data_IF_927082578292
#
_entry.id   IF_927082578292
#
_cell.length_a   1.000
_cell.length_b   1.000
_cell.length_c   1.000
_cell.angle_alpha   90.00
_cell.angle_beta   90.00
_cell.angle_gamma   90.00
#
_symmetry.space_group_name_H-M   'P 1'
#
loop_
_entity.id
_entity.type
_entity.pdbx_description
1 polymer ?
#
# COMPACT_ATOMS: atom_id res chain seq x y z
N UNK A 1 -17.25 14.26 7.90
CA UNK A 1 -18.59 14.32 8.73
C UNK A 1 -18.96 14.96 7.74
N UNK A 2 -19.59 16.46 7.91
CA UNK A 2 -20.36 17.37 7.61
C UNK A 2 -20.18 17.70 6.05
N UNK A 3 -19.24 17.84 4.84
CA UNK A 3 -19.18 18.05 3.94
C UNK A 3 -19.05 16.57 3.31
N UNK A 4 -18.60 15.36 3.36
CA UNK A 4 -19.15 14.23 2.72
C UNK A 4 -20.60 13.36 3.32
N UNK A 5 -21.45 13.93 4.56
CA UNK A 5 -22.68 13.64 4.70
C UNK A 5 -22.50 12.27 5.33
N UNK A 6 -21.19 11.77 5.85
CA UNK A 6 -20.53 10.32 6.65
C UNK A 6 -21.08 10.59 7.88
N UNK A 7 -21.24 9.92 9.02
CA UNK A 7 -21.63 8.95 10.02
C UNK A 7 -19.76 9.11 11.02
N UNK A 8 -19.18 8.62 10.65
CA UNK A 8 -17.93 8.41 11.22
C UNK A 8 -16.98 8.61 10.63
N UNK A 9 -15.72 9.05 10.22
CA UNK A 9 -14.21 8.74 10.06
C UNK A 9 -13.34 8.63 11.14
N UNK A 10 -12.73 7.33 10.10
CA UNK A 10 -11.33 6.82 10.60
C UNK A 10 -9.90 7.41 10.46
N UNK A 11 -9.79 7.90 11.27
CA UNK A 11 -8.30 8.50 11.46
C UNK A 11 -7.34 7.33 11.80
N UNK A 12 -6.32 7.80 10.58
CA UNK A 12 -5.34 6.86 10.80
C UNK A 12 -5.34 5.89 9.47
N UNK A 13 -4.56 4.72 9.66
CA UNK A 13 -4.86 3.16 8.84
C UNK A 13 -5.85 2.64 9.41
N UNK A 14 -6.71 2.28 8.44
CA UNK A 14 -7.49 2.04 8.89
C UNK A 14 -8.44 0.43 8.53
N UNK A 15 -7.63 -0.45 8.43
CA UNK A 15 -7.69 -1.77 8.31
C UNK A 15 -8.27 -2.50 9.36
N UNK A 16 -7.58 -2.19 10.88
CA UNK A 16 -7.79 -3.04 12.00
C UNK A 16 -9.17 -2.27 12.13
N UNK A 17 -9.55 -1.11 12.01
CA UNK A 17 -10.28 0.62 12.90
C UNK A 17 -11.48 -0.78 12.13
N UNK A 18 -11.45 -0.35 10.44
CA UNK A 18 -12.74 -0.76 9.90
C UNK A 18 -13.48 -2.14 10.49
N UNK A 19 -12.61 -3.01 10.66
CA UNK A 19 -12.87 -4.91 11.10
C UNK A 19 -13.42 -4.58 12.46
N UNK A 20 -13.16 -3.63 13.66
CA UNK A 20 -13.64 -3.49 14.91
C UNK A 20 -15.11 -2.43 14.92
N UNK A 21 -14.91 -1.61 13.30
CA UNK A 21 -16.65 -1.35 13.42
C UNK A 21 -17.20 -2.26 12.71
N UNK A 22 -17.29 -3.25 11.94
CA UNK A 22 -17.97 -4.12 11.44
C UNK A 22 -18.49 -5.33 12.42
N UNK A 23 -17.93 -5.15 13.95
CA UNK A 23 -18.16 -5.83 15.06
C UNK A 23 -18.57 -5.37 15.82
N UNK A 24 -19.24 -4.33 15.98
CA UNK A 24 -19.94 -3.34 17.07
C UNK A 24 -21.07 -2.45 16.28
N UNK A 25 -22.11 -2.99 17.62
CA UNK A 25 -23.72 -1.97 17.06
C UNK A 25 -22.88 -0.79 17.39
N UNK A 26 -22.65 -0.24 18.87
CA UNK A 26 -22.29 0.97 18.98
C UNK A 26 -20.62 1.40 18.64
N UNK A 27 -20.59 2.37 17.75
CA UNK A 27 -18.86 3.18 17.37
C UNK A 27 -18.69 4.21 18.08
N UNK A 28 -19.63 4.54 19.34
CA UNK A 28 -18.92 5.93 19.13
C UNK A 28 -18.11 6.59 20.10
N UNK A 29 -17.63 5.36 21.13
CA UNK A 29 -16.44 5.72 21.84
C UNK A 29 -15.39 4.70 21.07
N UNK A 30 -15.52 3.94 19.76
CA UNK A 30 -14.27 3.50 19.32
C UNK A 30 -13.14 4.40 19.07
N UNK A 31 -11.73 3.95 19.65
CA UNK A 31 -10.80 4.39 19.41
C UNK A 31 -10.47 4.70 17.73
N UNK A 32 -10.11 5.58 17.51
CA UNK A 32 -9.52 6.50 16.22
C UNK A 32 -10.10 6.61 15.28
N UNK A 33 -11.57 6.57 15.77
CA UNK A 33 -12.22 7.52 15.08
C UNK A 33 -13.33 8.91 15.47
N UNK A 34 -13.93 9.69 14.96
CA UNK A 34 -14.50 10.46 14.98
C UNK A 34 -15.90 10.92 14.10
N UNK A 35 -16.64 11.46 15.13
CA UNK A 35 -18.78 11.52 14.42
C UNK A 35 -18.54 12.95 14.79
N UNK A 36 -19.89 13.35 14.55
CA UNK A 36 -20.80 14.25 15.08
C UNK A 36 -21.79 13.68 16.23
N UNK A 37 -21.93 14.26 17.94
CA UNK A 37 -22.22 14.65 18.68
C UNK A 37 -23.16 16.11 18.95
N UNK A 38 -24.27 15.93 18.27
CA UNK A 38 -24.87 17.15 18.82
C UNK A 38 -24.63 18.35 18.35
N UNK A 39 -24.37 17.71 16.91
CA UNK A 39 -23.56 18.63 15.93
C UNK A 39 -22.12 19.53 16.08
N UNK A 40 -21.58 19.16 16.71
CA UNK A 40 -19.94 19.00 17.36
C UNK A 40 -19.36 17.76 16.70
N UNK A 41 -17.97 18.07 16.25
CA UNK A 41 -16.90 17.25 16.22
C UNK A 41 -16.47 16.66 17.33
N UNK A 42 -16.77 15.31 17.56
CA UNK A 42 -16.22 14.43 18.89
C UNK A 42 -14.88 13.69 18.15
N UNK A 43 -13.91 12.92 18.46
CA UNK A 43 -12.95 12.70 18.34
C UNK A 43 -12.11 11.75 19.77
N UNK A 44 -12.22 10.25 19.38
CA UNK A 44 -11.87 9.32 20.15
C UNK A 44 -10.27 8.83 19.95
N UNK A 45 -9.21 9.22 20.73
CA UNK A 45 -8.14 8.72 21.08
C UNK A 45 -7.05 9.25 19.42
N UNK A 46 -6.15 9.05 19.55
CA UNK A 46 -4.91 9.36 18.31
C UNK A 46 -5.39 9.39 16.76
N UNK A 47 -4.40 9.32 16.11
CA UNK A 47 -4.41 8.68 14.86
C UNK A 47 -4.01 7.19 15.27
N UNK A 48 -4.55 6.08 14.35
CA UNK A 48 -4.35 4.84 14.51
C UNK A 48 -3.32 4.63 13.49
N UNK A 49 -1.92 4.26 13.94
CA UNK A 49 -1.11 3.22 13.11
C UNK A 49 -1.27 1.47 12.98
N UNK A 50 -1.43 1.11 11.97
CA UNK A 50 -1.59 0.06 11.75
C UNK A 50 -0.10 -1.23 11.80
N UNK A 51 -0.61 -2.10 12.95
CA UNK A 51 0.40 -3.42 13.03
C UNK A 51 1.06 -3.69 11.88
N UNK A 52 0.83 -3.23 10.52
CA UNK A 52 1.22 -3.42 9.06
C UNK A 52 2.82 -4.57 8.77
N UNK A 53 3.74 -4.47 9.52
CA UNK A 53 4.98 -5.22 9.25
C UNK A 53 4.31 -6.59 9.67
N UNK A 54 3.33 -6.90 10.47
CA UNK A 54 3.10 -8.66 10.85
C UNK A 54 1.96 -9.31 9.93
N UNK A 55 1.57 -8.23 8.99
CA UNK A 55 0.24 -8.65 8.60
C UNK A 55 0.38 -9.73 7.62
N UNK A 56 -1.01 -10.52 7.66
CA UNK A 56 -0.37 -11.91 6.59
C UNK A 56 -0.48 -11.64 5.04
N UNK A 57 -0.34 -12.40 4.49
CA UNK A 57 0.06 -12.02 2.77
C UNK A 57 -1.49 -12.17 2.49
N UNK A 58 -1.94 -10.81 1.48
CA UNK A 58 -3.20 -10.55 1.49
C UNK A 58 -3.82 -11.60 0.36
N UNK A 59 -5.00 -12.01 0.21
CA UNK A 59 -5.83 -12.90 -1.04
C UNK A 59 -6.90 -12.21 -1.45
N UNK A 60 -7.06 -12.09 -2.99
CA UNK A 60 -8.36 -11.49 -3.08
C UNK A 60 -8.92 -12.60 -3.79
N UNK A 61 -10.24 -12.28 -3.83
CA UNK A 61 -11.45 -13.09 -5.07
C UNK A 61 -10.60 -12.57 -6.41
N UNK A 62 -10.98 -14.04 -7.06
CA UNK A 62 -10.09 -13.75 -8.62
C UNK A 62 -10.91 -12.91 -9.78
N UNK A 63 -12.23 -12.44 -9.53
CA UNK A 63 -13.28 -11.99 -9.85
C UNK A 63 -13.28 -10.22 -10.02
N UNK A 64 -12.31 -9.84 -8.58
CA UNK A 64 -11.85 -8.54 -8.54
C UNK A 64 -10.40 -8.47 -8.86
N UNK A 65 -9.65 -9.19 -9.08
CA UNK A 65 -8.32 -9.02 -9.42
C UNK A 65 -8.54 -8.74 -11.51
N UNK A 66 -9.29 -9.50 -12.04
CA UNK A 66 -9.51 -9.67 -13.11
C UNK A 66 -10.84 -8.63 -13.63
N UNK A 67 -11.28 -7.72 -12.59
CA UNK A 67 -12.20 -6.45 -12.83
C UNK A 67 -11.20 -5.49 -13.04
N UNK A 68 -9.66 -5.54 -12.35
CA UNK A 68 -8.87 -4.47 -12.49
C UNK A 68 -7.64 -4.61 -13.88
N UNK A 69 -8.04 -4.45 -14.78
CA UNK A 69 -7.18 -4.35 -16.13
C UNK A 69 -6.37 -3.15 -16.08
N UNK A 70 -6.11 -2.14 -15.04
CA UNK A 70 -5.28 -0.77 -15.38
C UNK A 70 -4.18 -1.04 -14.65
N UNK A 71 -2.83 -0.57 -15.39
CA UNK A 71 -1.33 -0.35 -15.06
C UNK A 71 -1.40 0.93 -14.33
N UNK A 72 -1.00 0.99 -12.71
CA UNK A 72 -0.96 1.81 -12.43
C UNK A 72 0.65 2.29 -12.60
N UNK A 73 0.54 4.13 -13.43
CA UNK A 73 1.66 4.35 -13.79
C UNK A 73 2.36 3.89 -14.74
N UNK A 74 1.46 3.64 -16.01
CA UNK A 74 2.16 2.74 -17.15
C UNK A 74 0.87 3.35 -18.28
N UNK A 75 1.89 3.96 -18.90
CA UNK A 75 1.30 4.43 -20.03
C UNK A 75 1.58 4.14 -21.48
N UNK A 76 2.42 2.98 -21.52
CA UNK A 76 2.49 2.06 -22.98
C UNK A 76 1.03 1.21 -23.36
N UNK A 77 1.61 0.77 -24.42
CA UNK A 77 0.13 -0.09 -25.19
C UNK A 77 0.75 -1.28 -24.50
N UNK A 78 2.08 -1.79 -24.52
CA UNK A 78 2.27 -3.13 -24.73
C UNK A 78 2.17 -4.14 -22.63
N UNK A 79 1.24 -3.87 -22.12
CA UNK A 79 0.36 -4.20 -20.94
C UNK A 79 0.05 -5.60 -21.09
N UNK A 80 0.62 -6.51 -20.33
CA UNK A 80 -0.24 -8.01 -20.27
C UNK A 80 -0.56 -7.99 -19.06
N UNK A 81 -1.48 -8.72 -19.08
CA UNK A 81 -2.12 -9.39 -17.91
C UNK A 81 -3.28 -8.37 -17.28
N UNK A 82 -3.48 -8.57 -15.87
CA UNK A 82 -3.99 -7.73 -15.11
C UNK A 82 -3.35 -6.71 -14.22
N UNK A 83 -3.69 -5.52 -13.47
CA UNK A 83 -2.96 -4.66 -12.62
C UNK A 83 -2.86 -4.74 -11.53
N UNK A 84 -2.22 -4.90 -10.59
CA UNK A 84 -2.44 -4.70 -8.48
C UNK A 84 -1.67 -4.05 -8.42
N UNK A 85 -2.03 -3.45 -7.17
CA UNK A 85 -0.99 -2.86 -6.47
C UNK A 85 -0.66 -3.78 -5.08
N UNK A 86 0.46 -3.54 -4.76
CA UNK A 86 1.19 -3.97 -3.46
C UNK A 86 1.83 -3.15 -2.62
N UNK A 87 1.86 -3.31 -1.11
CA UNK A 87 2.62 -2.36 -0.39
C UNK A 87 3.36 -3.46 0.37
N UNK A 88 4.91 -3.10 -0.22
CA UNK A 88 6.06 -3.86 0.74
C UNK A 88 6.63 -2.76 1.62
N UNK A 89 6.22 -2.02 1.91
CA UNK A 89 6.54 -0.70 2.95
C UNK A 89 5.64 0.36 3.13
N UNK A 90 5.36 1.24 4.49
CA UNK A 90 4.62 2.24 4.77
C UNK A 90 5.32 3.12 5.58
N UNK A 91 5.24 4.26 4.90
CA UNK A 91 5.96 5.50 5.52
C UNK A 91 6.97 6.19 5.11
N UNK A 92 7.41 7.15 4.89
CA UNK A 92 8.41 7.75 4.05
C UNK A 92 9.91 8.36 5.20
N UNK A 93 10.97 8.42 5.90
CA UNK A 93 11.67 9.03 6.58
C UNK A 93 11.82 10.08 6.64
N UNK A 94 12.04 10.65 5.13
CA UNK A 94 12.41 12.11 4.71
C UNK A 94 10.92 13.46 4.83
N UNK A 95 11.52 14.87 5.35
CA UNK A 95 10.72 15.74 5.93
C UNK A 95 10.43 16.64 4.47
N UNK A 96 10.58 15.91 4.06
CA UNK A 96 9.68 17.27 2.06
C UNK A 96 8.83 18.39 2.79
N UNK A 97 8.81 19.03 2.49
CA UNK A 97 8.36 20.77 3.43
C UNK A 97 6.72 20.70 2.07
N UNK A 98 6.75 19.93 1.24
CA UNK A 98 5.39 20.15 0.60
C UNK A 98 4.62 18.74 0.88
N UNK A 99 4.52 17.77 1.54
CA UNK A 99 4.47 16.49 1.05
C UNK A 99 3.56 16.38 2.39
N UNK A 100 2.68 15.87 1.98
CA UNK A 100 0.89 15.76 3.25
C UNK A 100 1.23 14.44 4.11
N UNK A 101 2.48 13.85 4.30
CA UNK A 101 2.53 12.80 5.09
C UNK A 101 3.24 13.35 6.47
N UNK A 102 3.37 14.69 6.72
CA UNK A 102 3.89 15.07 8.07
C UNK A 102 2.66 14.43 9.13
N UNK A 103 3.13 14.03 9.85
CA UNK A 103 1.95 13.79 11.29
C UNK A 103 1.13 12.68 10.75
N UNK A 104 1.34 12.17 9.50
CA UNK A 104 0.91 10.68 9.49
C UNK A 104 1.45 9.70 8.36
N UNK A 105 2.15 8.57 8.92
CA UNK A 105 2.97 7.86 8.16
C UNK A 105 4.52 8.45 8.10
N UNK A 106 4.90 8.93 8.93
CA UNK A 106 6.26 9.42 8.90
C UNK A 106 7.23 8.18 9.61
N UNK A 107 6.54 7.42 10.02
CA UNK A 107 7.48 5.99 10.52
C UNK A 107 7.51 4.95 9.59
N UNK A 108 8.54 4.78 8.67
CA UNK A 108 9.11 4.01 7.63
C UNK A 108 8.64 2.41 8.20
N UNK A 109 7.96 1.47 7.94
CA UNK A 109 8.20 0.35 8.28
C UNK A 109 7.92 -0.54 6.90
N UNK A 110 8.81 -2.19 7.12
CA UNK A 110 8.46 -2.85 6.20
C UNK A 110 7.91 -4.18 6.45
N UNK A 111 7.22 -4.62 5.15
CA UNK A 111 6.57 -6.00 5.80
C UNK A 111 7.47 -6.97 5.66
N UNK A 112 7.18 -7.87 6.00
CA UNK A 112 7.40 -9.25 5.60
C UNK A 112 7.82 -9.38 4.60
N UNK A 113 9.51 -10.30 3.96
CA UNK A 113 9.71 -10.21 2.91
C UNK A 113 8.68 -11.54 2.14
N UNK A 114 8.73 -12.97 2.79
CA UNK A 114 8.04 -13.48 2.12
C UNK A 114 6.63 -13.98 2.37
N UNK A 115 6.36 -12.72 3.07
CA UNK A 115 4.61 -12.49 2.78
C UNK A 115 4.02 -11.51 1.65
N UNK A 116 5.02 -10.97 1.35
CA UNK A 116 5.06 -10.09 -0.10
C UNK A 116 5.08 -11.01 -0.83
N UNK A 117 6.23 -11.84 -1.20
CA UNK A 117 6.60 -12.55 -2.30
C UNK A 117 5.42 -13.46 -2.27
N UNK A 118 5.04 -14.45 -1.38
CA UNK A 118 4.25 -14.97 -1.44
C UNK A 118 2.64 -14.24 -1.94
N UNK A 119 2.19 -13.24 -1.62
CA UNK A 119 1.29 -12.11 -1.87
C UNK A 119 1.40 -11.83 -3.97
N UNK A 120 2.32 -11.89 -4.26
CA UNK A 120 2.82 -11.23 -5.83
C UNK A 120 2.82 -12.68 -6.49
N UNK A 121 2.90 -14.12 -5.96
CA UNK A 121 2.84 -14.99 -6.69
C UNK A 121 1.01 -15.27 -6.55
N UNK A 122 0.46 -15.29 -5.71
CA UNK A 122 -1.15 -15.81 -6.00
C UNK A 122 -0.96 -14.64 -6.98
N UNK A 123 -1.05 -13.32 -6.98
CA UNK A 123 -1.60 -12.55 -7.80
C UNK A 123 -1.35 -12.58 -9.49
N UNK A 124 0.15 -13.54 -9.54
CA UNK A 124 0.80 -13.51 -10.77
C UNK A 124 -0.23 -15.18 -11.21
N UNK A 125 -0.29 -15.82 -10.42
CA UNK A 125 -1.38 -16.98 -10.56
C UNK A 125 -2.81 -16.98 -10.79
N UNK A 126 -3.42 -15.63 -10.42
CA UNK A 126 -4.84 -15.09 -10.76
C UNK A 126 -4.78 -14.52 -12.38
N UNK A 127 -3.37 -13.94 -12.81
CA UNK A 127 -3.49 -13.56 -14.46
C UNK A 127 -2.88 -11.79 -14.49
N UNK A 128 -2.39 -11.66 -13.07
CA UNK A 128 -2.13 -10.88 -12.95
C UNK A 128 -0.39 -10.84 -13.73
N UNK A 129 -0.12 -9.03 -14.15
CA UNK A 129 1.09 -9.02 -15.04
C UNK A 129 1.54 -8.11 -14.86
N UNK A 130 1.21 -7.55 -14.08
CA UNK A 130 1.56 -6.05 -13.59
C UNK A 130 1.53 -5.60 -11.82
N UNK A 131 2.31 -5.36 -11.21
CA UNK A 131 2.26 -5.15 -9.72
C UNK A 131 3.16 -3.58 -10.19
N UNK A 132 2.26 -2.07 -9.27
CA UNK A 132 2.61 -1.33 -8.72
C UNK A 132 3.10 -1.29 -6.98
N UNK A 133 4.20 -0.96 -6.54
CA UNK A 133 4.23 -0.78 -5.70
C UNK A 133 3.95 0.89 -4.76
N UNK A 134 3.03 0.50 -4.18
CA UNK A 134 2.27 2.04 -3.64
C UNK A 134 3.26 2.21 -2.49
N UNK A 135 4.30 1.89 -1.92
CA UNK A 135 4.66 2.68 -0.88
C UNK A 135 5.06 4.04 -1.26
N UNK A 136 4.92 4.97 -0.41
CA UNK A 136 4.98 6.23 0.05
C UNK A 136 6.63 6.65 -0.82
N UNK A 137 7.61 5.36 -0.39
CA UNK A 137 8.92 5.52 -0.87
C UNK A 137 9.31 4.10 -0.97
N UNK A 138 9.78 3.69 -2.48
CA UNK A 138 10.27 2.29 -2.62
C UNK A 138 11.63 2.70 -2.11
N UNK A 139 12.25 2.30 -0.96
CA UNK A 139 13.55 2.02 -0.47
C UNK A 139 14.03 0.84 -1.33
N UNK A 140 15.90 1.34 -1.70
CA UNK A 140 16.65 -0.86 -2.06
C UNK A 140 16.03 -1.32 -0.93
N UNK A 141 15.58 -2.60 -1.60
CA UNK A 141 15.37 -3.53 -0.92
C UNK A 141 15.96 -5.05 -1.57
N UNK A 142 16.41 -4.91 -1.20
CA UNK A 142 17.58 -6.46 -2.78
C UNK A 142 16.98 -7.78 -2.50
N UNK A 143 16.39 -8.05 -1.17
CA UNK A 143 16.61 -9.75 -1.12
C UNK A 143 14.70 -9.49 -2.10
N UNK A 144 13.83 -8.75 -1.90
CA UNK A 144 12.67 -8.40 -2.87
C UNK A 144 12.85 -8.39 -4.15
N UNK A 145 13.96 -7.62 -4.79
CA UNK A 145 14.02 -7.62 -5.53
C UNK A 145 15.10 -8.78 -6.73
N UNK A 146 15.45 -9.54 -5.94
CA UNK A 146 16.47 -10.94 -6.31
C UNK A 146 15.20 -11.94 -6.20
N UNK A 147 14.59 -11.89 -5.30
CA UNK A 147 13.09 -12.92 -5.66
C UNK A 147 12.47 -12.41 -6.87
N UNK A 148 11.99 -10.77 -7.51
CA UNK A 148 10.97 -10.91 -8.40
C UNK A 148 11.97 -11.62 -9.92
N UNK A 149 13.20 -11.39 -10.22
CA UNK A 149 14.03 -11.71 -11.26
C UNK A 149 13.62 -13.09 -12.10
N UNK A 150 12.72 -14.02 -11.75
CA UNK A 150 12.60 -15.54 -12.22
C UNK A 150 11.37 -15.26 -12.78
N UNK A 151 10.10 -14.31 -11.78
CA UNK A 151 9.06 -13.99 -11.98
C UNK A 151 8.67 -13.25 -13.24
N UNK A 152 7.54 -13.89 -13.51
CA UNK A 152 6.44 -14.05 -14.99
C UNK A 152 5.80 -12.17 -14.41
N UNK A 153 6.59 -10.81 -14.14
CA UNK A 153 5.70 -9.82 -13.46
C UNK A 153 6.49 -9.03 -14.32
N UNK A 154 5.85 -7.66 -14.50
CA UNK A 154 6.31 -6.66 -14.28
C UNK A 154 5.91 -5.66 -13.14
N UNK A 155 6.83 -5.12 -12.82
CA UNK A 155 6.73 -4.11 -11.67
C UNK A 155 6.91 -2.32 -11.84
N UNK A 156 6.20 -1.49 -11.14
CA UNK A 156 6.99 0.09 -10.80
C UNK A 156 6.69 0.08 -9.78
N UNK A 157 7.69 1.33 -9.39
CA UNK A 157 7.60 1.96 -8.04
C UNK A 157 8.26 3.53 -8.06
N UNK A 158 7.83 3.80 -6.87
CA UNK A 158 7.83 5.44 -6.53
C UNK A 158 9.41 5.62 -5.79
N UNK A 159 10.50 6.85 -6.20
CA UNK A 159 11.79 6.61 -5.32
C UNK A 159 12.25 7.73 -5.14
N UNK A 160 13.29 7.85 -4.89
CA UNK A 160 13.96 8.93 -5.10
C UNK A 160 15.52 8.90 -5.42
N UNK A 161 15.67 9.93 -6.49
CA UNK A 161 16.68 9.67 -7.50
C UNK A 161 17.99 9.68 -6.86
N UNK A 162 18.33 10.13 -5.92
CA UNK A 162 19.38 9.73 -4.63
C UNK A 162 19.94 8.63 -3.88
N UNK A 163 19.05 7.86 -3.96
CA UNK A 163 18.93 6.09 -3.62
C UNK A 163 19.79 5.77 -4.36
N UNK A 164 19.70 5.86 -5.48
CA UNK A 164 19.81 4.25 -6.70
C UNK A 164 21.50 4.74 -6.75
N UNK A 165 22.03 3.25 -6.80
CA UNK A 165 23.76 3.14 -7.12
C UNK A 165 23.68 2.06 -8.28
N UNK A 166 24.36 2.25 -9.73
CA UNK A 166 24.28 1.61 -10.48
C UNK A 166 24.15 -0.01 -10.52
N UNK A 167 24.87 -0.80 -9.25
CA UNK A 167 23.98 -1.84 -9.18
C UNK A 167 22.53 -2.43 -8.85
N UNK A 168 21.95 -1.11 -8.19
CA UNK A 168 20.87 -1.57 -7.71
C UNK A 168 19.38 -1.19 -9.04
N UNK A 169 20.05 0.17 -9.75
CA UNK A 169 19.34 0.09 -11.12
C UNK A 169 19.24 -0.82 -11.45
N UNK A 170 20.81 -1.89 -11.95
CA UNK A 170 20.72 -3.25 -13.13
C UNK A 170 20.10 -4.34 -11.98
N UNK A 171 19.66 -4.26 -10.93
CA UNK A 171 19.03 -5.52 -10.20
C UNK A 171 17.56 -5.05 -10.27
N UNK A 172 16.87 -3.53 -10.25
CA UNK A 172 15.69 -3.18 -10.70
C UNK A 172 15.15 -4.05 -12.25
N UNK A 173 16.00 -3.30 -13.14
CA UNK A 173 15.99 -3.75 -14.72
C UNK A 173 15.70 -5.51 -14.45
N UNK A 174 16.79 -6.14 -13.96
CA UNK A 174 16.55 -7.29 -13.64
C UNK A 174 15.69 -8.27 -13.35
N UNK A 175 14.77 -7.59 -12.36
CA UNK A 175 14.08 -7.95 -11.76
C UNK A 175 12.22 -7.97 -11.72
N UNK A 176 12.40 -7.06 -13.21
CA UNK A 176 11.84 -6.75 -14.44
C UNK A 176 10.46 -5.10 -14.14
N UNK A 177 11.12 -4.05 -13.12
CA UNK A 177 11.27 -2.82 -13.00
C UNK A 177 11.12 -2.47 -14.42
N UNK A 178 9.82 -1.45 -14.74
CA UNK A 178 9.44 -0.94 -16.09
C UNK A 178 9.03 0.59 -15.64
N UNK A 179 8.71 1.04 -14.87
CA UNK A 179 8.66 2.54 -14.22
C UNK A 179 9.24 2.78 -12.94
N UNK A 180 9.58 3.82 -12.49
CA UNK A 180 9.93 4.38 -11.43
C UNK A 180 9.28 6.03 -11.65
#
# INVERSE_FOLDING_TARGET
>A
LRQLGVDVVVRGECEEVVAELARRDNWNALPHTAHLHEGKTVGNGGVHASSFVGHPPLNWPSDWIAAHSHHHHRFDDNQVGFGAEVEASRGCPYNCSFCAKIDFRDAYRRRNHDAIVMEIDRLIGQGVGYVYFIDEIFLPQKALLEALVDRDVKFGVQTRIDLWKPELLELLGAAGCVSI
#
